data_IF_827200079321
#
_entry.id   IF_827200079321
#
_cell.length_a   1.000
_cell.length_b   1.000
_cell.length_c   1.000
_cell.angle_alpha   90.00
_cell.angle_beta   90.00
_cell.angle_gamma   90.00
#
_symmetry.space_group_name_H-M   'P 1'
#
loop_
_entity.id
_entity.type
_entity.pdbx_description
1 polymer ?
#
# COMPACT_ATOMS: atom_id res chain seq x y z
N UNK A 1 -20.98 58.08 31.94
CA UNK A 1 -19.92 57.86 30.89
C UNK A 1 -18.80 58.04 32.21
N UNK A 2 -17.98 57.03 31.74
CA UNK A 2 -16.72 56.77 32.67
C UNK A 2 -17.17 55.53 33.80
N UNK A 3 -16.76 54.27 33.81
CA UNK A 3 -15.77 53.50 33.56
C UNK A 3 -16.03 52.39 34.44
N UNK A 4 -15.67 51.17 33.77
CA UNK A 4 -14.11 50.56 34.02
C UNK A 4 -14.91 48.79 33.38
N UNK A 5 -13.79 48.68 32.37
CA UNK A 5 -13.93 46.83 32.27
C UNK A 5 -13.00 46.43 33.24
N UNK A 6 -13.69 45.37 33.51
CA UNK A 6 -12.73 44.13 34.55
C UNK A 6 -13.96 42.76 34.10
N UNK A 7 -13.94 42.48 32.76
CA UNK A 7 -14.17 40.78 32.43
C UNK A 7 -12.99 40.17 32.60
N UNK A 8 -12.39 38.90 33.77
CA UNK A 8 -11.44 38.52 34.01
C UNK A 8 -10.91 37.83 32.85
N UNK A 9 -9.72 37.64 32.29
CA UNK A 9 -8.56 36.81 31.33
C UNK A 9 -8.79 35.36 31.57
N UNK A 10 -10.15 34.67 30.87
CA UNK A 10 -10.95 33.53 31.31
C UNK A 10 -11.05 33.24 30.01
N UNK A 11 -11.02 32.18 28.84
CA UNK A 11 -10.13 31.22 28.49
C UNK A 11 -9.47 31.59 27.32
N UNK A 12 -7.74 32.04 27.35
CA UNK A 12 -7.34 31.57 26.00
C UNK A 12 -7.47 30.04 25.53
N UNK A 13 -8.24 29.81 24.41
CA UNK A 13 -8.67 28.56 23.95
C UNK A 13 -8.45 29.13 22.50
N UNK A 14 -8.03 30.16 22.13
CA UNK A 14 -7.12 29.69 20.73
C UNK A 14 -5.94 28.67 20.54
N UNK A 15 -6.07 27.32 20.59
CA UNK A 15 -4.91 26.91 20.21
C UNK A 15 -5.49 25.62 19.39
N UNK A 16 -5.61 25.60 17.81
CA UNK A 16 -5.72 24.50 16.88
C UNK A 16 -6.24 23.44 16.97
N UNK A 17 -7.54 23.79 16.77
CA UNK A 17 -8.77 22.45 16.36
C UNK A 17 -7.67 21.91 15.54
N UNK A 18 -6.89 20.71 15.93
CA UNK A 18 -5.92 20.01 14.83
C UNK A 18 -6.67 19.72 14.04
N UNK A 19 -6.10 20.20 12.63
CA UNK A 19 -6.86 19.29 11.20
C UNK A 19 -5.72 18.44 11.47
N UNK A 20 -6.28 17.27 12.44
CA UNK A 20 -5.90 15.53 11.95
C UNK A 20 -5.96 15.60 10.36
N UNK A 21 -4.94 16.36 9.71
CA UNK A 21 -5.01 15.62 8.14
C UNK A 21 -5.79 14.03 8.29
N UNK A 22 -6.16 13.80 7.36
CA UNK A 22 -6.74 12.53 7.20
C UNK A 22 -5.72 11.90 6.28
N UNK A 23 -4.55 11.46 7.68
CA UNK A 23 -3.73 10.16 7.29
C UNK A 23 -3.68 9.71 5.96
N UNK A 24 -3.17 9.78 4.52
CA UNK A 24 -3.52 9.59 3.51
C UNK A 24 -3.65 7.94 3.91
N UNK A 25 -4.86 7.52 3.56
CA UNK A 25 -4.91 6.44 2.89
C UNK A 25 -4.45 6.08 1.92
N UNK A 26 -3.29 5.05 2.45
CA UNK A 26 -2.87 4.77 1.17
C UNK A 26 -3.87 3.99 0.82
N UNK A 27 -4.96 4.22 -0.22
CA UNK A 27 -5.93 3.78 -1.00
C UNK A 27 -6.15 1.86 -0.55
N UNK A 28 -6.58 1.74 0.85
CA UNK A 28 -7.23 0.88 1.04
C UNK A 28 -8.14 0.56 0.66
N UNK A 29 -8.05 -0.07 -0.55
CA UNK A 29 -9.05 -0.56 -1.21
C UNK A 29 -9.77 -1.78 -0.21
N UNK A 30 -10.73 -1.95 0.25
CA UNK A 30 -11.34 -3.31 0.97
C UNK A 30 -11.12 -4.31 -0.26
N UNK A 31 -9.76 -4.85 -0.80
CA UNK A 31 -9.21 -6.13 -1.13
C UNK A 31 -9.82 -7.25 0.18
N UNK A 32 -10.54 -7.64 0.32
CA UNK A 32 -10.59 -8.65 0.94
C UNK A 32 -9.36 -9.97 1.70
N UNK A 33 -8.72 -9.19 3.00
CA UNK A 33 -7.65 -9.69 2.92
C UNK A 33 -8.19 -11.70 3.47
N UNK A 34 -7.98 -12.23 2.43
CA UNK A 34 -7.85 -13.66 2.68
C UNK A 34 -6.59 -14.02 1.71
N UNK A 35 -5.55 -14.41 2.32
CA UNK A 35 -4.21 -15.02 1.97
C UNK A 35 -4.25 -15.43 0.64
N UNK A 36 -4.44 -14.37 -0.45
CA UNK A 36 -3.83 -14.45 -1.79
C UNK A 36 -2.45 -14.22 -1.62
N UNK A 37 -1.43 -14.09 -1.99
CA UNK A 37 0.11 -14.39 -2.08
C UNK A 37 -0.02 -13.26 -3.69
N UNK A 38 -0.42 -12.82 -3.58
CA UNK A 38 -0.63 -11.54 -4.91
C UNK A 38 -0.35 -10.01 -4.20
N UNK A 39 0.55 -9.12 -4.47
CA UNK A 39 0.48 -7.91 -3.90
C UNK A 39 0.48 -7.22 -5.16
N UNK A 40 -0.04 -6.67 -5.13
CA UNK A 40 -1.33 -5.45 -6.25
C UNK A 40 0.09 -4.29 -6.38
N UNK A 41 0.89 -4.01 -5.19
CA UNK A 41 1.92 -2.58 -5.32
C UNK A 41 2.83 -3.68 -5.97
N UNK A 42 3.26 -4.75 -5.96
CA UNK A 42 4.58 -5.09 -6.57
C UNK A 42 4.09 -5.02 -8.28
N UNK A 43 3.06 -5.31 -8.75
CA UNK A 43 2.75 -5.12 -10.19
C UNK A 43 3.27 -4.21 -10.97
N UNK A 44 4.10 -4.43 -12.05
CA UNK A 44 4.84 -3.45 -12.56
C UNK A 44 4.59 -3.90 -14.02
N UNK A 45 3.56 -3.55 -15.15
CA UNK A 45 4.07 -4.01 -16.39
C UNK A 45 4.85 -3.66 -17.12
N UNK A 46 5.66 -2.40 -16.65
CA UNK A 46 6.53 -2.31 -17.35
C UNK A 46 8.03 -2.53 -17.19
N UNK A 47 8.08 -3.20 -16.68
CA UNK A 47 9.50 -4.04 -15.05
C UNK A 47 10.40 -5.14 -16.68
N UNK A 48 11.66 -4.44 -16.66
CA UNK A 48 12.73 -5.05 -17.52
C UNK A 48 12.96 -5.92 -17.27
N UNK A 49 12.76 -7.61 -17.48
CA UNK A 49 13.17 -8.95 -17.20
C UNK A 49 13.91 -9.53 -17.97
N UNK A 50 15.55 -9.54 -18.01
CA UNK A 50 16.40 -10.96 -18.81
C UNK A 50 15.27 -11.86 -19.69
N UNK A 51 15.64 -12.14 -20.66
CA UNK A 51 14.67 -13.43 -21.71
C UNK A 51 15.61 -14.44 -21.75
N UNK A 52 15.27 -15.22 -20.09
CA UNK A 52 16.00 -16.39 -19.70
C UNK A 52 15.00 -17.40 -19.64
N UNK A 53 14.86 -18.57 -19.88
CA UNK A 53 14.09 -19.34 -19.40
C UNK A 53 13.91 -20.04 -17.96
N UNK A 54 13.51 -20.25 -17.39
CA UNK A 54 13.96 -20.47 -15.85
C UNK A 54 12.85 -20.66 -15.12
N UNK A 55 11.88 -21.58 -15.71
CA UNK A 55 10.63 -21.40 -14.98
C UNK A 55 10.07 -21.33 -13.79
N UNK A 56 9.35 -20.58 -12.93
CA UNK A 56 8.90 -20.81 -11.77
C UNK A 56 7.08 -20.98 -11.52
N UNK A 57 6.85 -21.73 -10.88
CA UNK A 57 5.12 -22.21 -10.32
C UNK A 57 4.59 -20.94 -9.37
N UNK A 58 4.10 -20.04 -9.96
CA UNK A 58 3.25 -19.01 -8.97
C UNK A 58 2.31 -19.91 -8.11
N UNK A 59 2.45 -18.84 -6.65
CA UNK A 59 1.21 -19.39 -5.73
C UNK A 59 0.21 -19.05 -6.67
N UNK A 60 -0.02 -18.69 -7.10
CA UNK A 60 -1.38 -18.67 -8.05
C UNK A 60 -1.44 -19.24 -9.20
N UNK A 61 -1.06 -20.44 -9.45
CA UNK A 61 -0.80 -21.72 -10.13
C UNK A 61 -0.86 -21.07 -11.28
N UNK A 62 0.00 -20.16 -11.78
CA UNK A 62 0.49 -19.63 -13.12
C UNK A 62 2.17 -19.89 -13.12
N UNK A 63 2.41 -20.49 -14.10
CA UNK A 63 3.73 -20.74 -14.55
C UNK A 63 4.30 -19.25 -15.26
N UNK A 64 5.57 -18.84 -14.66
CA UNK A 64 6.16 -17.89 -15.31
C UNK A 64 7.53 -18.37 -15.70
N UNK A 65 8.23 -17.71 -16.84
CA UNK A 65 9.22 -18.08 -17.71
C UNK A 65 10.31 -17.67 -16.71
N UNK A 66 10.58 -16.58 -15.76
CA UNK A 66 11.30 -16.69 -14.82
C UNK A 66 10.97 -16.14 -13.81
N UNK A 67 11.93 -15.62 -12.61
CA UNK A 67 11.56 -15.20 -10.96
C UNK A 67 11.01 -13.83 -11.03
N UNK A 68 11.82 -13.39 -12.38
CA UNK A 68 11.62 -11.81 -12.74
C UNK A 68 10.11 -11.08 -12.84
N UNK A 69 9.69 -12.46 -13.93
CA UNK A 69 8.65 -12.38 -14.57
C UNK A 69 7.58 -12.47 -13.61
N UNK A 70 7.48 -13.46 -12.82
CA UNK A 70 6.57 -13.65 -11.54
C UNK A 70 6.33 -12.01 -10.69
N UNK A 71 7.93 -11.84 -10.06
CA UNK A 71 7.89 -11.03 -9.37
C UNK A 71 6.85 -8.94 -9.48
N UNK A 72 7.21 -9.00 -11.01
CA UNK A 72 6.80 -8.02 -12.03
C UNK A 72 5.17 -8.19 -12.19
N UNK A 73 4.38 -9.45 -11.44
CA UNK A 73 3.16 -9.98 -12.18
C UNK A 73 2.94 -9.84 -10.09
N UNK A 74 3.85 -9.14 -9.08
CA UNK A 74 2.90 -9.24 -8.00
C UNK A 74 3.17 -10.93 -7.63
N UNK A 75 3.90 -11.68 -8.23
CA UNK A 75 3.42 -13.13 -7.13
C UNK A 75 4.47 -12.97 -6.10
N UNK A 76 4.39 -12.80 -4.67
CA UNK A 76 5.15 -12.79 -3.95
C UNK A 76 5.76 -14.67 -3.44
N UNK A 77 5.37 -15.84 -3.74
CA UNK A 77 5.82 -16.74 -3.51
C UNK A 77 6.07 -17.90 -4.25
N UNK A 78 6.95 -18.31 -4.89
CA UNK A 78 6.64 -19.62 -6.50
C UNK A 78 7.92 -20.70 -5.89
N UNK A 79 7.81 -21.61 -6.51
CA UNK A 79 8.50 -22.91 -6.66
C UNK A 79 9.41 -22.64 -8.32
N UNK A 80 10.44 -23.17 -8.05
CA UNK A 80 10.88 -23.63 -9.34
C UNK A 80 10.43 -24.67 -10.05
N UNK A 81 10.31 -24.43 -10.91
CA UNK A 81 9.78 -25.41 -12.25
C UNK A 81 8.51 -24.59 -13.05
N UNK A 82 8.15 -25.47 -13.53
CA UNK A 82 6.30 -25.13 -14.06
C UNK A 82 5.21 -25.62 -13.04
N UNK A 83 4.35 -25.08 -13.26
CA UNK A 83 2.97 -25.86 -12.67
C UNK A 83 2.80 -27.23 -13.03
N UNK A 84 2.16 -27.97 -12.28
CA UNK A 84 1.81 -29.58 -12.19
C UNK A 84 0.51 -29.35 -12.63
#
# INVERSE_FOLDING_TARGET
>A
MKSLLLLPAIVLAISLVSCKTPKETKKETPVSQEKSCIDPAKINPDGVCIEVYDPVCGCDGKTYGNSCKASNAGVTSFTKGECQ
#
